data_IF_850546010127
#
_entry.id   IF_850546010127
#
_cell.length_a   1.000
_cell.length_b   1.000
_cell.length_c   1.000
_cell.angle_alpha   90.00
_cell.angle_beta   90.00
_cell.angle_gamma   90.00
#
_symmetry.space_group_name_H-M   'P 1'
#
loop_
_entity.id
_entity.type
_entity.pdbx_description
1 polymer ?
#
# COMPACT_ATOMS: atom_id res chain seq x y z
N UNK A 1 2.40 7.53 11.08
CA UNK A 1 3.81 7.30 11.23
C UNK A 1 4.82 6.92 10.23
N UNK A 2 5.35 8.26 9.87
CA UNK A 2 5.46 7.95 7.88
C UNK A 2 7.22 7.78 8.13
N UNK A 3 7.89 7.34 7.41
CA UNK A 3 9.12 6.96 7.19
C UNK A 3 10.02 6.83 5.62
N UNK A 4 10.80 6.91 5.30
CA UNK A 4 11.33 6.63 4.02
C UNK A 4 11.42 4.56 3.83
N UNK A 5 11.08 4.42 2.33
CA UNK A 5 11.05 5.10 1.12
C UNK A 5 9.48 5.85 1.07
N UNK A 6 9.11 6.23 -0.14
CA UNK A 6 7.33 6.85 -0.19
C UNK A 6 7.52 6.32 -1.57
N UNK A 7 5.69 5.87 -1.62
CA UNK A 7 5.80 6.02 -2.99
C UNK A 7 5.28 6.92 -3.45
N UNK A 8 5.66 7.61 -4.79
CA UNK A 8 5.27 9.12 -5.33
C UNK A 8 6.04 8.25 -6.86
N UNK A 9 5.30 9.71 -8.05
CA UNK A 9 5.57 9.70 -9.27
C UNK A 9 7.40 9.89 -9.21
N UNK A 10 8.14 9.89 -8.21
CA UNK A 10 9.64 9.84 -8.41
C UNK A 10 10.09 8.51 -8.52
N UNK A 11 11.39 9.05 -9.50
CA UNK A 11 12.10 7.63 -10.68
C UNK A 11 12.92 6.89 -9.20
N UNK A 12 12.22 6.82 -8.27
CA UNK A 12 12.88 5.61 -6.81
C UNK A 12 12.38 3.92 -6.88
N UNK A 13 13.74 3.71 -6.89
CA UNK A 13 13.53 2.38 -7.58
C UNK A 13 13.33 1.84 -5.55
N UNK A 14 12.27 0.56 -5.56
CA UNK A 14 11.70 0.16 -4.82
C UNK A 14 12.78 -1.32 -4.13
N UNK A 15 13.44 -1.85 -2.99
CA UNK A 15 14.60 -2.33 -2.72
C UNK A 15 14.15 -3.69 -1.83
N UNK A 16 14.54 -5.04 -1.77
CA UNK A 16 13.99 -5.76 -0.73
C UNK A 16 14.11 -5.10 0.35
N UNK A 17 13.60 -5.29 1.51
CA UNK A 17 13.64 -5.36 2.62
C UNK A 17 13.21 -3.59 2.92
N UNK A 18 12.40 -3.12 1.93
CA UNK A 18 11.95 -1.71 2.32
C UNK A 18 10.22 -2.09 2.38
N UNK A 19 9.89 -1.41 3.70
CA UNK A 19 8.25 -1.47 3.58
C UNK A 19 7.79 -0.44 3.85
N UNK A 20 6.33 -0.64 2.94
CA UNK A 20 5.27 0.37 2.53
C UNK A 20 4.20 0.32 2.28
N UNK A 21 3.58 1.43 2.53
CA UNK A 21 2.12 1.18 2.62
C UNK A 21 1.54 1.44 1.31
N UNK A 22 0.78 0.59 1.26
CA UNK A 22 -0.09 0.61 -0.45
C UNK A 22 -1.62 0.82 0.32
N UNK A 23 -2.00 2.17 -0.28
CA UNK A 23 -2.99 2.58 0.36
C UNK A 23 -3.89 3.53 -0.72
N UNK A 24 -4.23 2.74 -1.37
CA UNK A 24 -5.35 3.48 -2.65
C UNK A 24 -6.51 3.60 -2.02
N UNK A 25 -6.77 5.56 -2.56
CA UNK A 25 -8.32 5.83 -1.94
C UNK A 25 -8.78 6.51 -3.46
N UNK A 26 -10.59 5.76 -3.45
CA UNK A 26 -11.62 6.59 -3.78
C UNK A 26 -12.37 7.50 -3.42
N UNK A 27 -12.58 8.67 -3.40
CA UNK A 27 -13.20 9.41 -3.08
C UNK A 27 -14.69 10.33 -4.02
N UNK A 28 -15.69 10.43 -4.07
CA UNK A 28 -16.81 11.12 -4.15
C UNK A 28 -17.52 12.18 -3.27
N UNK A 29 -17.61 13.20 -3.48
CA UNK A 29 -17.49 14.38 -2.40
C UNK A 29 -18.96 14.44 -2.09
N UNK A 30 -20.06 13.49 -2.66
CA UNK A 30 -21.61 13.77 -2.26
C UNK A 30 -21.67 12.31 -1.72
N UNK A 31 -20.96 11.24 -1.85
CA UNK A 31 -21.11 10.10 -1.43
C UNK A 31 -20.54 9.87 -0.14
N UNK A 32 -19.06 10.14 -0.32
CA UNK A 32 -17.90 10.22 0.94
C UNK A 32 -16.48 8.93 0.18
N UNK A 33 -15.83 8.49 1.19
CA UNK A 33 -14.26 7.51 0.51
C UNK A 33 -14.47 6.14 0.66
N UNK A 34 -13.39 5.45 0.26
CA UNK A 34 -13.57 4.23 1.13
C UNK A 34 -11.31 4.23 0.45
N UNK A 35 -10.81 4.10 1.42
CA UNK A 35 -9.64 3.67 1.30
C UNK A 35 -9.04 1.84 1.63
N UNK A 36 -8.27 1.18 1.24
CA UNK A 36 -8.16 0.25 1.59
C UNK A 36 -6.24 0.04 2.05
N UNK A 37 -5.97 -0.07 2.67
CA UNK A 37 -4.87 0.34 3.34
C UNK A 37 -3.76 -1.20 4.04
N UNK A 38 -2.95 -1.44 3.15
CA UNK A 38 -2.17 -3.01 3.61
C UNK A 38 -0.73 -2.03 3.76
N UNK A 39 0.49 -3.18 4.76
CA UNK A 39 1.44 -2.77 4.78
C UNK A 39 2.15 -3.86 3.87
N UNK A 40 2.85 -3.57 3.26
CA UNK A 40 4.09 -4.46 2.46
C UNK A 40 5.41 -4.46 2.68
N UNK A 41 6.52 -5.28 2.44
CA UNK A 41 7.97 -5.94 2.63
C UNK A 41 7.91 -6.20 1.46
N UNK A 42 8.90 -5.60 0.64
CA UNK A 42 9.63 -5.74 -0.38
C UNK A 42 10.54 -6.79 -0.42
N UNK A 43 10.51 -7.78 -1.50
CA UNK A 43 11.05 -8.85 -1.25
C UNK A 43 12.22 -9.24 -2.29
N UNK A 44 13.09 -9.94 -2.59
CA UNK A 44 14.01 -10.56 -3.68
C UNK A 44 13.17 -10.79 -4.88
N UNK A 45 11.88 -11.69 -4.85
CA UNK A 45 10.69 -12.37 -5.56
C UNK A 45 10.01 -11.21 -6.09
N UNK A 46 9.90 -10.25 -5.39
CA UNK A 46 8.40 -9.93 -5.18
C UNK A 46 7.99 -9.01 -4.22
N UNK A 47 6.94 -9.07 -3.34
CA UNK A 47 6.02 -8.61 -2.22
C UNK A 47 5.98 -9.51 -1.21
N UNK A 48 5.97 -8.99 0.04
CA UNK A 48 4.66 -9.96 1.32
C UNK A 48 3.76 -8.74 1.69
N UNK A 49 2.14 -9.20 1.77
CA UNK A 49 1.64 -8.27 2.91
C UNK A 49 1.31 -8.92 4.14
N UNK A 50 1.94 -8.05 4.91
CA UNK A 50 1.86 -7.81 6.26
C UNK A 50 0.52 -7.62 7.06
N UNK A 51 -0.51 -7.11 6.04
CA UNK A 51 -1.97 -7.05 7.22
C UNK A 51 -2.53 -8.18 6.59
N UNK A 52 -2.98 -8.81 7.39
CA UNK A 52 -4.41 -9.75 7.39
C UNK A 52 -5.44 -9.38 7.94
N UNK A 53 -6.58 -9.29 7.30
CA UNK A 53 -7.76 -9.00 7.84
C UNK A 53 -8.76 -9.74 6.71
N UNK A 54 -9.98 -10.32 6.64
CA UNK A 54 -10.88 -10.81 5.73
C UNK A 54 -11.31 -9.14 5.27
N UNK A 55 -10.90 -9.83 4.05
CA UNK A 55 -11.31 -8.24 2.50
C UNK A 55 -12.28 -8.69 2.22
N UNK A 56 -13.81 -8.00 2.37
CA UNK A 56 -14.97 -8.60 1.62
C UNK A 56 -15.06 -8.16 0.27
N UNK A 57 -13.65 -7.68 -0.32
CA UNK A 57 -13.50 -7.14 -1.73
C UNK A 57 -12.85 -7.74 -2.63
N UNK A 58 -12.33 -8.41 -1.86
CA UNK A 58 -11.45 -9.61 -2.71
C UNK A 58 -11.95 -10.61 -3.66
N UNK A 59 -12.24 -10.56 -4.96
CA UNK A 59 -12.54 -11.45 -5.72
C UNK A 59 -11.74 -12.52 -6.21
#
# INVERSE_FOLDING_TARGET
>A
VHEFPRLSEDDNELRAGHVVTIEPGLYDPDVGGVRSEDLVVVTEAGHENLTDYADPFRL
#
